data_IF_448518763255
#
_entry.id   IF_448518763255
#
_cell.length_a   1.000
_cell.length_b   1.000
_cell.length_c   1.000
_cell.angle_alpha   90.00
_cell.angle_beta   90.00
_cell.angle_gamma   90.00
#
_symmetry.space_group_name_H-M   'P 1'
#
loop_
_entity.id
_entity.type
_entity.pdbx_description
1 polymer ?
#
# COMPACT_ATOMS: atom_id res chain seq x y z
N UNK A 1 -5.43 23.05 0.37
CA UNK A 1 -4.46 22.26 0.73
C UNK A 1 -4.03 21.92 -0.65
N UNK A 2 -3.23 22.59 -1.15
CA UNK A 2 -2.60 22.18 -2.51
C UNK A 2 -1.79 20.53 -2.53
N UNK A 3 -2.48 19.81 -3.20
CA UNK A 3 -2.17 18.24 -3.24
C UNK A 3 -1.12 18.01 -4.19
N UNK A 4 0.28 18.26 -3.64
CA UNK A 4 1.27 18.01 -4.82
C UNK A 4 1.69 16.94 -4.82
N UNK A 5 0.90 15.45 -5.24
CA UNK A 5 1.16 14.59 -5.02
C UNK A 5 1.27 13.36 -3.94
N UNK A 6 0.35 12.78 -3.49
CA UNK A 6 -0.20 11.30 -2.36
C UNK A 6 0.41 10.64 -3.04
N UNK A 7 1.39 9.48 -3.07
CA UNK A 7 1.90 8.32 -3.58
C UNK A 7 2.18 7.04 -2.20
N UNK A 8 1.40 6.09 -2.76
CA UNK A 8 1.95 4.75 -1.57
C UNK A 8 2.25 3.86 -2.29
N UNK A 9 2.60 2.60 -1.74
CA UNK A 9 3.00 1.65 -2.63
C UNK A 9 3.44 0.11 -1.02
N UNK A 10 3.31 -0.91 -1.52
CA UNK A 10 3.88 -2.03 -0.75
C UNK A 10 4.83 -3.24 -1.57
N UNK A 11 6.40 -2.72 -1.02
CA UNK A 11 7.50 -3.21 -1.12
C UNK A 11 7.73 -4.74 0.02
N UNK A 12 7.82 -5.77 -0.88
CA UNK A 12 8.35 -7.00 -0.43
C UNK A 12 9.42 -7.41 -0.91
N UNK A 13 10.69 -7.48 0.45
CA UNK A 13 12.18 -8.01 0.54
C UNK A 13 12.40 -9.10 0.95
N UNK A 14 13.11 -9.65 0.94
CA UNK A 14 13.73 -11.52 1.79
C UNK A 14 13.86 -10.59 3.36
N UNK A 15 12.54 -11.02 4.02
CA UNK A 15 12.74 -11.12 5.09
C UNK A 15 12.34 -9.78 6.28
N UNK A 16 11.83 -8.72 4.97
CA UNK A 16 10.66 -7.75 5.21
C UNK A 16 9.81 -7.20 4.22
N UNK A 17 8.83 -6.63 4.99
CA UNK A 17 7.78 -6.08 3.81
C UNK A 17 7.78 -4.57 4.40
N UNK A 18 7.63 -3.84 3.38
CA UNK A 18 7.15 -2.36 4.01
C UNK A 18 6.36 -1.89 3.06
N UNK A 19 5.32 -1.03 3.55
CA UNK A 19 4.40 -0.04 3.32
C UNK A 19 4.65 1.22 3.32
N UNK A 20 4.69 2.32 2.45
CA UNK A 20 5.27 2.91 2.29
C UNK A 20 4.11 4.51 1.60
N UNK A 21 4.14 5.59 2.15
CA UNK A 21 3.60 6.75 1.79
C UNK A 21 4.21 7.95 1.81
N UNK A 22 4.14 8.57 0.80
CA UNK A 22 5.03 9.73 0.36
C UNK A 22 4.66 10.52 -0.24
N UNK A 23 4.64 12.49 -0.07
CA UNK A 23 4.06 13.18 -0.75
C UNK A 23 4.67 14.76 -0.33
N UNK A 24 4.46 15.82 -0.63
CA UNK A 24 5.21 17.17 -0.64
C UNK A 24 3.82 17.92 0.20
N UNK A 25 4.05 18.72 1.31
CA UNK A 25 3.64 19.73 1.89
C UNK A 25 4.10 20.63 2.74
N UNK A 26 3.22 21.43 3.37
CA UNK A 26 4.10 22.44 4.33
C UNK A 26 4.29 22.02 5.77
N UNK A 27 3.04 20.61 6.08
CA UNK A 27 3.45 20.23 7.48
C UNK A 27 3.66 18.80 6.95
N UNK A 28 4.72 18.09 6.88
CA UNK A 28 4.83 16.86 6.43
C UNK A 28 4.77 16.05 7.68
N UNK A 29 5.33 16.81 8.73
CA UNK A 29 4.77 15.09 10.21
C UNK A 29 3.17 15.11 10.32
N UNK A 30 2.29 16.14 10.25
CA UNK A 30 1.10 15.64 10.47
C UNK A 30 0.37 15.28 9.27
N UNK A 31 0.94 15.27 8.19
CA UNK A 31 0.55 14.04 6.90
C UNK A 31 0.60 12.68 7.71
N UNK A 32 1.77 12.71 7.56
CA UNK A 32 2.38 11.05 8.55
C UNK A 32 1.50 10.63 9.73
N UNK A 33 1.21 11.63 10.48
CA UNK A 33 0.75 11.14 11.50
C UNK A 33 -1.09 11.14 11.16
N UNK A 34 -1.76 11.89 10.17
CA UNK A 34 -2.87 11.66 10.08
C UNK A 34 -2.84 10.25 8.96
N UNK A 35 -2.18 9.84 8.54
CA UNK A 35 -2.18 8.41 7.96
C UNK A 35 -1.80 7.45 8.80
N UNK A 36 -1.25 7.60 9.86
CA UNK A 36 -1.35 6.44 10.65
C UNK A 36 -2.10 6.45 11.53
N UNK A 37 -3.12 7.60 12.11
CA UNK A 37 -4.28 7.90 12.86
C UNK A 37 -5.67 6.94 12.16
N UNK A 38 -5.39 7.28 10.63
CA UNK A 38 -6.65 6.84 10.23
C UNK A 38 -6.49 5.15 9.79
N UNK A 39 -4.88 4.52 9.70
CA UNK A 39 -5.25 3.68 9.77
C UNK A 39 -5.51 2.90 10.94
N UNK A 40 -5.12 3.28 12.08
CA UNK A 40 -5.40 2.18 13.51
C UNK A 40 -6.69 2.37 13.69
N UNK A 41 -7.83 3.91 13.35
CA UNK A 41 -8.87 3.52 12.95
C UNK A 41 -9.70 2.79 12.90
N UNK A 42 -9.57 2.75 10.90
CA UNK A 42 -10.02 1.18 10.19
C UNK A 42 -9.27 0.22 10.91
N UNK A 43 -8.13 0.17 11.57
CA UNK A 43 -8.24 -1.28 12.39
C UNK A 43 -8.91 -1.82 13.75
N UNK A 44 -9.38 0.10 14.24
CA UNK A 44 -10.21 -0.61 15.24
C UNK A 44 -11.65 -0.69 15.49
N UNK A 45 -12.33 0.43 14.61
CA UNK A 45 -13.28 0.43 14.37
C UNK A 45 -13.81 -0.44 12.75
N UNK A 46 -13.05 -1.21 12.33
CA UNK A 46 -13.10 -2.05 10.70
C UNK A 46 -13.29 -1.20 9.37
N UNK A 47 -13.09 -2.02 8.71
CA UNK A 47 -13.74 -1.22 7.16
C UNK A 47 -14.63 -1.94 6.95
N UNK A 48 -15.38 -0.68 6.27
CA UNK A 48 -16.97 -0.78 5.31
C UNK A 48 -16.44 -1.83 4.44
N UNK A 49 -17.78 -2.36 4.63
CA UNK A 49 -17.67 -3.75 3.82
C UNK A 49 -17.80 -3.35 2.39
N UNK A 50 -18.56 -2.26 1.73
CA UNK A 50 -19.06 -1.70 0.63
C UNK A 50 -17.43 -0.94 -0.32
N UNK A 51 -16.90 -0.25 0.76
CA UNK A 51 -15.38 0.40 0.51
C UNK A 51 -14.93 -0.87 0.31
N UNK A 52 -14.54 -1.38 1.11
CA UNK A 52 -13.50 -3.36 1.15
C UNK A 52 -13.89 -3.90 -0.49
N UNK A 53 -14.85 -3.60 -0.84
CA UNK A 53 -15.33 -4.61 -2.15
C UNK A 53 -14.92 -3.59 -3.46
N UNK A 54 -15.47 -2.30 -3.07
CA UNK A 54 -14.88 -1.15 -4.33
C UNK A 54 -13.26 -1.21 -4.21
N UNK A 55 -12.69 -1.22 -3.40
CA UNK A 55 -11.07 -1.04 -3.57
C UNK A 55 -10.54 -2.11 -4.31
N UNK A 56 -11.49 -3.63 -3.24
CA UNK A 56 -10.55 -5.08 -4.11
C UNK A 56 -11.02 -5.11 -5.30
N UNK A 57 -11.71 -4.53 -6.10
CA UNK A 57 -12.70 -4.78 -7.61
C UNK A 57 -11.72 -3.93 -8.39
N UNK A 58 -11.45 -2.41 -7.61
CA UNK A 58 -10.71 -1.64 -8.51
C UNK A 58 -8.95 -2.14 -8.49
N UNK A 59 -8.73 -2.50 -7.39
CA UNK A 59 -6.99 -3.27 -7.45
C UNK A 59 -6.63 -4.64 -8.38
N UNK A 60 -8.08 -5.43 -8.52
CA UNK A 60 -8.42 -6.68 -9.34
C UNK A 60 -8.67 -5.67 -10.91
N UNK A 61 -8.95 -5.11 -11.17
CA UNK A 61 -9.08 -4.29 -12.20
C UNK A 61 -8.15 -3.46 -12.53
N UNK A 62 -7.08 -2.96 -11.81
CA UNK A 62 -6.13 -2.45 -12.05
C UNK A 62 -4.49 -3.50 -12.46
N UNK A 63 -4.63 -4.30 -11.68
CA UNK A 63 -3.98 -5.61 -11.77
C UNK A 63 -4.15 -6.35 -13.35
N UNK A 64 -5.22 -7.05 -13.92
CA UNK A 64 -5.75 -7.46 -15.40
C UNK A 64 -5.35 -6.24 -16.35
N UNK A 65 -5.70 -4.61 -16.27
CA UNK A 65 -5.14 -3.98 -17.27
C UNK A 65 -3.72 -3.56 -16.77
N UNK A 66 -2.89 -4.21 -16.13
CA UNK A 66 -1.38 -4.77 -16.65
C UNK A 66 -1.18 -5.54 -17.39
N UNK A 67 -1.66 -6.18 -17.41
CA UNK A 67 -1.47 -7.65 -18.71
C UNK A 67 -1.37 -7.44 -19.88
N UNK A 68 -2.10 -6.23 -19.73
CA UNK A 68 -2.16 -5.62 -22.10
C UNK A 68 -0.43 -5.21 -22.16
N UNK A 69 0.23 -5.23 -21.03
CA UNK A 69 1.99 -4.80 -21.55
C UNK A 69 2.37 -6.04 -21.11
N UNK A 70 3.23 -6.52 -22.47
CA UNK A 70 4.21 -7.50 -22.05
C UNK A 70 5.53 -7.61 -21.24
N UNK A 71 5.93 -5.94 -21.05
CA UNK A 71 6.61 -5.60 -20.12
C UNK A 71 6.44 -6.11 -18.98
N UNK A 72 5.00 -5.51 -18.25
CA UNK A 72 4.92 -5.46 -17.35
C UNK A 72 4.31 -7.46 -17.09
N UNK A 73 3.91 -8.12 -17.53
CA UNK A 73 3.96 -9.55 -17.35
C UNK A 73 5.29 -10.23 -17.16
N UNK A 74 6.66 -9.90 -17.81
CA UNK A 74 7.88 -9.81 -18.05
C UNK A 74 8.43 -9.69 -16.49
N UNK A 75 8.02 -8.64 -16.21
CA UNK A 75 8.36 -7.91 -14.80
C UNK A 75 7.17 -9.16 -13.48
N UNK A 76 6.48 -9.15 -13.90
CA UNK A 76 5.17 -9.54 -12.59
C UNK A 76 6.33 -11.10 -13.28
N UNK A 77 5.95 -11.67 -13.99
CA UNK A 77 6.71 -13.66 -13.64
C UNK A 77 7.88 -13.35 -13.14
N UNK A 78 8.90 -12.29 -14.00
CA UNK A 78 10.32 -12.83 -12.97
C UNK A 78 10.50 -12.47 -11.56
N UNK A 79 9.39 -11.18 -10.83
CA UNK A 79 9.13 -10.61 -9.96
C UNK A 79 8.73 -12.31 -8.93
N UNK A 80 7.61 -12.47 -9.47
CA UNK A 80 6.76 -13.57 -8.77
C UNK A 80 7.89 -15.07 -8.56
N UNK A 81 8.82 -15.28 -9.65
CA UNK A 81 9.55 -16.65 -9.65
C UNK A 81 10.85 -16.04 -8.58
N UNK A 82 11.07 -15.10 -8.21
CA UNK A 82 12.13 -14.66 -7.05
C UNK A 82 11.52 -14.34 -5.82
N UNK A 83 10.44 -14.65 -6.12
CA UNK A 83 9.24 -14.85 -4.62
C UNK A 83 8.74 -15.69 -4.05
N UNK A 84 9.12 -16.52 -4.73
CA UNK A 84 8.38 -17.96 -5.15
C UNK A 84 7.25 -18.09 -4.99
N UNK A 85 6.26 -17.15 -5.69
CA UNK A 85 5.07 -16.86 -6.17
C UNK A 85 4.54 -17.48 -7.73
N UNK A 86 3.29 -17.73 -8.13
CA UNK A 86 3.02 -17.47 -9.34
C UNK A 86 2.20 -16.05 -9.39
N UNK A 87 2.85 -15.05 -10.38
CA UNK A 87 1.95 -14.10 -10.39
C UNK A 87 0.68 -13.94 -11.37
N UNK A 88 0.49 -14.88 -12.21
CA UNK A 88 -0.56 -15.26 -12.97
C UNK A 88 -1.87 -15.67 -12.01
N UNK A 89 -1.31 -16.49 -10.35
CA UNK A 89 -2.90 -16.99 -9.96
C UNK A 89 -2.89 -15.59 -9.12
N UNK A 90 -3.37 -14.42 -9.42
CA UNK A 90 -3.56 -13.14 -8.59
C UNK A 90 -5.28 -13.22 -8.66
N UNK A 91 -6.12 -13.25 -9.56
CA UNK A 91 -7.11 -13.97 -9.46
C UNK A 91 -7.87 -14.47 -8.43
N UNK A 92 -7.14 -15.78 -7.87
CA UNK A 92 -7.54 -16.85 -7.29
C UNK A 92 -6.90 -15.98 -5.58
N UNK A 93 -5.66 -15.66 -5.63
CA UNK A 93 -5.35 -14.20 -4.57
C UNK A 93 -7.01 -13.45 -4.04
N UNK A 94 -7.57 -12.75 -4.59
CA UNK A 94 -8.08 -11.64 -4.78
C UNK A 94 -9.56 -12.20 -5.01
N UNK A 95 -9.86 -13.27 -4.83
CA UNK A 95 -11.30 -13.82 -4.50
C UNK A 95 -10.91 -14.24 -3.35
N UNK A 96 -9.92 -14.73 -2.74
CA UNK A 96 -9.67 -15.21 -1.53
C UNK A 96 -9.46 -14.28 -0.31
N UNK A 97 -8.64 -13.09 -0.57
CA UNK A 97 -8.68 -12.30 0.21
C UNK A 97 -10.07 -11.44 1.36
N UNK A 98 -10.22 -11.82 2.43
CA UNK A 98 -11.44 -11.20 3.14
C UNK A 98 -11.32 -9.76 3.70
N UNK A 99 -12.19 -9.15 4.42
CA UNK A 99 -11.98 -7.81 4.95
C UNK A 99 -11.08 -8.41 6.42
N UNK A 100 -11.25 -8.94 6.67
CA UNK A 100 -10.59 -9.80 8.41
C UNK A 100 -9.18 -9.53 8.16
N UNK A 101 -9.09 -10.39 6.79
CA UNK A 101 -7.50 -9.87 6.56
C UNK A 101 -6.77 -9.34 6.60
N UNK A 102 -7.47 -7.94 5.65
CA UNK A 102 -6.77 -6.83 6.05
C UNK A 102 -6.74 -6.03 7.28
N UNK A 103 -7.93 -6.52 8.08
CA UNK A 103 -8.06 -5.88 9.52
C UNK A 103 -7.28 -6.37 10.53
N UNK A 104 -6.86 -7.75 10.17
CA UNK A 104 -5.56 -7.83 10.90
C UNK A 104 -4.10 -7.44 10.38
N UNK A 105 -4.17 -7.52 8.92
CA UNK A 105 -2.74 -6.98 8.60
C UNK A 105 -2.37 -5.42 9.05
N UNK A 106 -3.49 -5.04 9.35
CA UNK A 106 -3.59 -3.07 9.66
C UNK A 106 -2.83 -3.12 11.28
N UNK A 107 -3.83 -3.93 11.93
CA UNK A 107 -3.60 -4.22 13.41
C UNK A 107 -1.86 -5.00 13.90
N UNK A 108 -1.89 -5.67 13.29
CA UNK A 108 -0.61 -6.51 13.77
C UNK A 108 0.95 -5.80 13.05
N UNK A 109 0.51 -5.12 12.04
CA UNK A 109 1.95 -4.62 11.44
C UNK A 109 1.96 -2.76 11.23
N UNK A 110 0.62 -2.44 11.16
CA UNK A 110 0.99 -0.49 11.48
C UNK A 110 0.81 -0.12 12.76
N UNK A 111 1.57 -0.51 13.47
CA UNK A 111 1.89 0.14 14.21
C UNK A 111 2.80 0.94 14.67
N UNK A 112 2.93 2.24 15.72
CA UNK A 112 3.95 3.22 15.63
C UNK A 112 5.66 3.03 16.08
N UNK A 113 5.41 1.62 16.87
CA UNK A 113 6.94 1.07 16.86
C UNK A 113 7.53 0.88 15.70
N UNK A 114 6.60 0.46 14.29
CA UNK A 114 7.46 -0.17 13.17
C UNK A 114 7.46 1.06 12.34
N UNK A 115 6.86 2.20 12.45
CA UNK A 115 6.85 3.48 11.66
C UNK A 115 8.43 3.75 11.77
N UNK A 116 8.75 4.54 10.15
CA UNK A 116 10.16 5.60 10.00
C UNK A 116 9.42 6.80 9.23
N UNK A 117 9.95 8.05 9.38
CA UNK A 117 9.97 9.02 9.03
C UNK A 117 11.16 9.72 8.09
N UNK A 118 11.08 9.74 6.72
CA UNK A 118 12.02 10.44 6.39
C UNK A 118 11.31 12.24 5.57
N UNK A 119 12.14 13.21 6.39
CA UNK A 119 11.65 14.23 5.97
C UNK A 119 12.96 15.21 4.82
N UNK A 120 12.35 15.48 3.75
CA UNK A 120 13.51 16.49 3.13
C UNK A 120 13.00 18.03 3.09
N UNK A 121 13.98 19.21 4.02
CA UNK A 121 12.71 20.36 4.08
C UNK A 121 14.01 20.75 2.93
N UNK A 122 13.55 22.11 2.21
CA UNK A 122 14.40 23.18 1.72
C UNK A 122 15.48 23.30 2.33
N UNK A 123 16.73 23.85 1.48
CA UNK A 123 18.00 24.29 2.10
C UNK A 123 17.32 25.60 2.29
N UNK A 124 17.64 26.48 3.74
CA UNK A 124 17.02 27.82 3.93
C UNK A 124 18.64 28.61 3.34
N UNK A 125 18.05 29.36 2.51
CA UNK A 125 18.67 30.36 1.57
C UNK A 125 19.28 31.34 2.89
N UNK A 126 20.44 30.98 3.30
CA UNK A 126 21.52 32.29 4.49
C UNK A 126 21.26 33.59 3.81
#
# INVERSE_FOLDING_TARGET
FIDWGVGGGFDRLPGVAVLWAGGEGEEPRRGSDAVLEETQRLAREGIDPDFFEQIRRASFGATLRALNSFENIAISMADGYFRGCDALRFPEAYASIEKADVERFLRENLTDSRRAISIIEPKKEG
#
